data_IF_602315122584
#
_entry.id   IF_602315122584
#
_cell.length_a   1.000
_cell.length_b   1.000
_cell.length_c   1.000
_cell.angle_alpha   90.00
_cell.angle_beta   90.00
_cell.angle_gamma   90.00
#
_symmetry.space_group_name_H-M   'P 1'
#
loop_
_entity.id
_entity.type
_entity.pdbx_description
1 polymer ?
#
# COMPACT_ATOMS: atom_id res chain seq x y z
N UNK A 1 -7.47 6.99 -27.65
CA UNK A 1 -7.26 5.54 -28.35
C UNK A 1 -6.09 5.36 -28.60
N UNK A 2 -4.57 5.85 -28.51
CA UNK A 2 -3.54 5.21 -27.94
C UNK A 2 -3.23 4.65 -27.11
N UNK A 3 -3.84 4.53 -25.40
CA UNK A 3 -4.02 3.75 -23.78
C UNK A 3 -4.36 2.63 -24.17
N UNK A 4 -5.73 2.35 -25.41
CA UNK A 4 -6.09 0.90 -25.57
C UNK A 4 -5.00 -0.16 -26.17
N UNK A 5 -4.16 0.47 -26.73
CA UNK A 5 -3.44 -0.32 -27.58
C UNK A 5 -1.76 -0.74 -26.63
N UNK A 6 -2.08 -0.13 -26.02
CA UNK A 6 -0.37 -0.51 -25.02
C UNK A 6 -1.05 -1.29 -23.92
N UNK A 7 -2.02 -1.37 -23.53
CA UNK A 7 -2.74 -2.13 -22.66
C UNK A 7 -2.80 -3.78 -23.06
N UNK A 8 -3.37 -3.58 -24.27
CA UNK A 8 -3.99 -4.82 -25.47
C UNK A 8 -2.61 -5.66 -25.79
N UNK A 9 -1.43 -4.94 -26.18
CA UNK A 9 0.26 -5.57 -26.09
C UNK A 9 0.79 -6.18 -24.63
N UNK A 10 0.34 -5.43 -23.29
CA UNK A 10 0.95 -5.93 -22.77
C UNK A 10 0.27 -7.35 -22.08
N UNK A 11 -1.06 -7.69 -22.19
CA UNK A 11 -1.72 -9.05 -21.94
C UNK A 11 -1.19 -9.74 -22.84
N UNK A 12 -0.81 -9.52 -24.06
CA UNK A 12 -0.77 -10.33 -25.35
C UNK A 12 0.88 -10.52 -24.75
N UNK A 13 2.07 -9.95 -24.30
CA UNK A 13 3.27 -10.34 -24.20
C UNK A 13 2.66 -11.25 -22.50
N UNK A 14 2.24 -11.35 -21.82
CA UNK A 14 1.91 -11.89 -20.23
C UNK A 14 1.60 -13.15 -21.26
N UNK A 15 0.68 -13.26 -21.74
CA UNK A 15 0.03 -14.94 -22.57
C UNK A 15 0.96 -15.29 -23.24
N UNK A 16 1.68 -14.95 -23.81
CA UNK A 16 2.64 -15.25 -25.18
C UNK A 16 4.30 -15.79 -23.82
N UNK A 17 4.75 -15.04 -23.17
CA UNK A 17 5.85 -15.69 -21.99
C UNK A 17 4.95 -17.07 -21.56
N UNK A 18 3.61 -16.99 -20.71
CA UNK A 18 3.00 -18.04 -20.43
C UNK A 18 3.25 -19.13 -20.98
N UNK A 19 2.84 -18.67 -22.22
CA UNK A 19 2.57 -19.72 -23.40
C UNK A 19 3.94 -20.72 -23.85
N UNK A 20 4.52 -19.35 -23.96
CA UNK A 20 6.28 -20.04 -24.48
C UNK A 20 7.22 -20.80 -23.64
N UNK A 21 6.92 -20.60 -22.29
CA UNK A 21 8.00 -21.18 -21.61
C UNK A 21 7.22 -22.40 -20.67
N UNK A 22 6.22 -22.84 -20.90
CA UNK A 22 6.44 -24.22 -20.31
C UNK A 22 5.84 -24.49 -18.47
N UNK A 23 5.84 -22.91 -17.86
CA UNK A 23 6.18 -22.72 -16.63
C UNK A 23 4.71 -23.55 -16.23
N UNK A 24 5.02 -24.42 -15.02
CA UNK A 24 4.25 -24.70 -14.59
C UNK A 24 3.02 -23.79 -14.08
N UNK A 25 1.54 -23.43 -14.12
CA UNK A 25 1.01 -22.36 -13.27
C UNK A 25 1.22 -22.43 -11.24
N UNK A 26 1.61 -23.64 -11.23
CA UNK A 26 2.59 -23.13 -9.58
C UNK A 26 3.83 -22.47 -9.79
N UNK A 27 4.89 -22.35 -10.38
CA UNK A 27 5.83 -22.08 -10.79
C UNK A 27 5.78 -20.00 -10.31
N UNK A 28 4.75 -19.59 -11.30
CA UNK A 28 3.90 -18.48 -11.56
C UNK A 28 3.33 -17.75 -9.99
N UNK A 29 2.40 -18.98 -9.54
CA UNK A 29 1.39 -18.34 -8.30
C UNK A 29 2.56 -18.28 -7.36
N UNK A 30 3.23 -19.25 -7.07
CA UNK A 30 4.97 -19.12 -6.14
C UNK A 30 5.55 -17.51 -6.33
N UNK A 31 5.88 -17.26 -7.69
CA UNK A 31 6.57 -16.10 -7.85
C UNK A 31 5.88 -14.59 -7.45
N UNK A 32 4.19 -14.66 -7.55
CA UNK A 32 3.47 -13.91 -7.18
C UNK A 32 3.18 -13.45 -5.79
N UNK A 33 3.44 -14.78 -4.96
CA UNK A 33 3.23 -14.81 -3.78
C UNK A 33 4.25 -14.14 -3.12
N UNK A 34 5.58 -14.61 -3.21
CA UNK A 34 6.79 -14.41 -3.18
C UNK A 34 6.57 -12.51 -2.94
N UNK A 35 6.45 -11.99 -4.16
CA UNK A 35 5.65 -10.72 -4.78
C UNK A 35 5.36 -9.79 -3.71
N UNK A 36 4.39 -10.54 -3.69
CA UNK A 36 3.09 -9.71 -3.07
C UNK A 36 3.46 -9.82 -1.09
N UNK A 37 4.31 -10.82 -0.39
CA UNK A 37 5.15 -10.77 0.32
C UNK A 37 6.12 -8.99 0.72
N UNK A 38 7.03 -9.48 -0.18
CA UNK A 38 7.86 -8.76 -0.62
C UNK A 38 7.52 -6.98 -0.40
N UNK A 39 5.75 -6.84 -1.44
CA UNK A 39 5.17 -5.78 -1.24
C UNK A 39 4.57 -5.02 0.10
N UNK A 40 4.65 -5.70 0.55
CA UNK A 40 3.84 -5.87 2.41
C UNK A 40 4.71 -5.18 3.19
N UNK A 41 5.95 -6.46 2.87
CA UNK A 41 6.52 -5.83 3.98
C UNK A 41 7.57 -4.69 3.72
N UNK A 42 7.79 -4.09 2.57
CA UNK A 42 8.19 -2.72 1.97
C UNK A 42 7.44 -1.61 2.71
N UNK A 43 6.07 -2.21 2.31
CA UNK A 43 5.03 -1.05 2.96
C UNK A 43 4.87 -0.67 4.48
N UNK A 44 5.42 -1.95 5.21
CA UNK A 44 5.44 -1.83 6.58
C UNK A 44 6.61 -1.89 6.88
N UNK A 45 7.81 -1.49 6.55
CA UNK A 45 9.23 -0.67 6.74
C UNK A 45 8.99 0.60 6.42
N UNK A 46 7.88 0.63 5.04
CA UNK A 46 8.14 2.08 5.31
C UNK A 46 7.22 3.07 6.00
N UNK A 47 6.25 2.63 6.58
CA UNK A 47 5.80 3.11 7.39
C UNK A 47 6.31 3.52 8.45
N UNK A 48 7.08 2.14 9.05
CA UNK A 48 7.69 2.40 10.21
C UNK A 48 8.88 3.49 10.12
N UNK A 49 9.32 4.08 9.31
CA UNK A 49 10.51 4.56 8.83
C UNK A 49 10.20 6.16 8.48
N UNK A 50 8.65 6.29 8.32
CA UNK A 50 8.23 7.18 8.29
C UNK A 50 7.71 7.89 9.14
N UNK A 51 7.29 7.11 10.13
CA UNK A 51 7.09 7.44 11.64
C UNK A 51 7.59 7.98 12.39
N UNK A 52 8.87 6.94 12.28
CA UNK A 52 10.33 7.34 12.91
C UNK A 52 11.08 8.88 12.58
N UNK A 53 11.35 8.71 11.10
CA UNK A 53 11.83 10.29 10.49
C UNK A 53 11.12 11.45 10.90
N UNK A 54 9.71 11.08 11.13
CA UNK A 54 8.88 12.40 11.13
C UNK A 54 8.59 12.74 12.82
N UNK A 55 8.66 11.42 13.74
CA UNK A 55 9.29 11.97 15.20
C UNK A 55 10.87 12.75 15.23
N UNK A 56 11.38 12.20 14.63
CA UNK A 56 12.75 12.49 14.59
C UNK A 56 13.05 14.30 13.95
N UNK A 57 12.51 14.71 12.74
CA UNK A 57 12.08 15.87 12.73
C UNK A 57 11.54 16.78 13.12
N UNK A 58 10.07 16.37 13.83
CA UNK A 58 9.60 17.16 15.22
C UNK A 58 10.67 17.33 15.71
N UNK A 59 11.37 16.58 16.84
CA UNK A 59 12.40 16.56 17.91
C UNK A 59 13.28 17.70 17.17
N UNK A 60 13.76 17.73 16.53
CA UNK A 60 14.81 18.54 15.97
C UNK A 60 14.69 19.82 15.84
N UNK A 61 13.10 20.32 15.11
CA UNK A 61 12.74 21.46 14.82
C UNK A 61 12.25 22.01 16.41
N UNK A 62 11.78 21.27 17.30
CA UNK A 62 11.13 21.50 18.80
C UNK A 62 12.59 22.41 19.34
N UNK A 63 13.94 21.15 19.32
CA UNK A 63 15.32 21.50 19.46
C UNK A 63 15.75 22.55 19.33
N UNK A 64 15.55 23.48 18.11
CA UNK A 64 16.24 24.39 17.15
C UNK A 64 14.83 25.77 17.69
N UNK A 65 14.00 25.68 17.92
CA UNK A 65 13.21 26.45 18.23
C UNK A 65 13.26 26.91 19.51
N UNK A 66 13.46 25.96 20.38
CA UNK A 66 14.22 26.69 22.15
C UNK A 66 15.43 27.07 22.08
N UNK A 67 16.09 26.42 21.00
CA UNK A 67 17.84 27.21 21.24
C UNK A 67 17.34 28.42 20.55
N UNK A 68 17.07 28.80 20.07
CA UNK A 68 16.60 30.05 19.09
C UNK A 68 15.93 30.71 20.16
N UNK A 69 14.73 30.60 20.65
CA UNK A 69 14.06 31.44 21.39
C UNK A 69 15.06 31.64 22.81
N UNK A 70 15.88 30.92 23.31
CA UNK A 70 17.03 31.06 24.14
C UNK A 70 17.60 32.17 24.28
N UNK A 71 18.63 31.95 22.93
CA UNK A 71 19.57 32.92 22.34
C UNK A 71 18.65 34.27 22.21
N UNK A 72 17.45 34.41 21.73
CA UNK A 72 16.88 35.78 21.68
C UNK A 72 16.52 36.37 22.61
N UNK A 73 16.00 35.85 23.63
CA UNK A 73 16.39 36.10 25.42
C UNK A 73 17.40 36.39 25.82
N UNK A 74 18.81 35.85 25.30
CA UNK A 74 20.09 36.38 26.19
C UNK A 74 20.38 37.87 25.71
N UNK A 75 20.35 38.06 23.95
CA UNK A 75 20.47 39.11 23.30
C UNK A 75 19.40 40.00 23.24
N UNK A 76 18.47 40.24 24.00
CA UNK A 76 17.33 41.41 24.35
C UNK A 76 17.75 41.55 26.03
N UNK A 77 18.28 40.91 26.96
CA UNK A 77 19.01 41.32 28.50
C UNK A 77 19.53 42.79 28.74
N UNK A 78 19.07 43.08 29.42
CA UNK A 78 19.64 44.43 29.64
C UNK A 78 21.12 43.76 30.72
N UNK A 79 22.04 44.54 30.96
CA UNK A 79 23.13 44.71 31.89
C UNK A 79 23.01 44.23 33.27
N UNK A 80 21.38 44.44 33.52
CA UNK A 80 21.12 43.36 34.50
C UNK A 80 20.17 41.95 34.70
N UNK A 81 20.18 41.76 33.27
CA UNK A 81 19.73 40.23 32.85
C UNK A 81 18.20 40.04 32.64
N UNK A 82 17.99 41.51 32.59
CA UNK A 82 16.23 41.64 32.82
C UNK A 82 15.99 41.32 31.05
N UNK A 83 14.88 41.38 30.69
CA UNK A 83 14.40 41.36 29.35
C UNK A 83 12.89 41.99 29.62
N UNK A 84 12.69 43.17 28.65
CA UNK A 84 11.16 43.73 28.60
C UNK A 84 9.95 43.05 28.49
N UNK A 85 8.98 43.49 28.93
CA UNK A 85 7.61 42.17 28.97
C UNK A 85 7.25 42.37 27.68
N UNK A 86 6.87 43.53 26.70
CA UNK A 86 6.91 43.67 25.36
C UNK A 86 7.62 42.64 24.42
N UNK A 87 9.21 43.21 24.63
CA UNK A 87 9.88 42.06 24.23
C UNK A 87 9.41 40.08 24.34
N UNK A 88 9.39 39.94 25.67
CA UNK A 88 8.72 38.36 25.91
C UNK A 88 7.97 38.34 24.83
N UNK A 89 6.52 38.58 25.01
CA UNK A 89 5.20 38.97 24.53
C UNK A 89 5.87 38.27 22.72
N UNK A 90 6.57 39.25 22.36
CA UNK A 90 6.68 39.53 21.07
C UNK A 90 7.39 38.10 20.38
N UNK A 91 7.97 37.69 21.16
CA UNK A 91 9.29 36.52 20.83
C UNK A 91 8.18 34.96 20.97
N UNK A 92 7.39 35.08 22.19
CA UNK A 92 6.40 33.94 22.28
C UNK A 92 5.61 33.64 21.15
N UNK A 93 4.85 34.87 20.58
CA UNK A 93 4.17 35.03 19.69
C UNK A 93 4.81 34.45 18.50
N UNK A 94 6.46 34.87 18.18
CA UNK A 94 6.70 34.57 16.76
C UNK A 94 7.04 33.11 16.80
N UNK A 95 7.64 32.63 18.10
CA UNK A 95 7.87 30.90 18.32
C UNK A 95 6.80 30.01 18.13
N UNK A 96 5.14 30.48 18.83
CA UNK A 96 3.80 29.80 18.24
C UNK A 96 3.67 29.93 17.16
N UNK A 97 3.94 30.96 16.17
CA UNK A 97 4.04 31.28 14.87
C UNK A 97 4.60 30.07 14.04
N UNK A 98 6.15 30.11 14.12
CA UNK A 98 7.02 28.89 13.91
C UNK A 98 6.34 27.76 13.89
N UNK A 99 6.22 27.00 15.34
CA UNK A 99 5.67 25.99 15.58
C UNK A 99 4.33 25.64 14.96
N UNK A 100 3.62 26.30 14.44
CA UNK A 100 1.98 26.38 13.89
C UNK A 100 2.75 26.06 12.01
N UNK A 101 3.40 26.85 11.52
CA UNK A 101 4.34 26.53 10.61
C UNK A 101 5.01 25.11 10.41
N UNK A 102 5.36 24.40 11.66
CA UNK A 102 6.18 23.21 11.53
C UNK A 102 4.98 22.16 11.62
N UNK A 103 4.29 22.31 12.43
CA UNK A 103 3.28 21.58 12.40
C UNK A 103 2.60 21.26 10.93
N UNK A 104 2.09 22.53 9.93
CA UNK A 104 1.23 22.26 9.00
C UNK A 104 2.55 21.78 8.17
N UNK A 105 3.72 21.81 7.88
CA UNK A 105 4.74 21.16 7.35
C UNK A 105 4.68 19.67 7.50
N UNK A 106 4.60 19.44 8.65
CA UNK A 106 4.44 17.76 9.04
C UNK A 106 3.36 17.02 8.66
N UNK A 107 2.12 17.82 8.26
CA UNK A 107 0.67 17.65 8.48
C UNK A 107 0.77 17.24 6.49
N UNK A 108 1.43 18.23 6.19
CA UNK A 108 1.33 18.07 4.68
C UNK A 108 2.74 16.61 3.96
N UNK A 109 3.29 16.48 4.68
CA UNK A 109 4.28 15.50 4.57
C UNK A 109 3.40 14.21 4.80
N UNK A 110 2.75 13.81 5.49
CA UNK A 110 1.92 12.78 6.32
C UNK A 110 0.72 12.71 5.13
N UNK A 111 0.39 13.69 4.86
CA UNK A 111 -0.79 13.31 3.39
C UNK A 111 -0.07 13.36 2.67
N UNK A 112 0.72 13.64 1.85
CA UNK A 112 1.99 12.71 1.13
C UNK A 112 2.37 11.72 1.19
N UNK A 113 2.55 11.25 2.22
CA UNK A 113 2.78 9.64 2.55
C UNK A 113 1.32 8.71 2.73
N UNK A 114 0.77 9.31 3.21
CA UNK A 114 -0.93 8.64 2.97
C UNK A 114 -1.45 8.18 1.77
N UNK A 115 -1.06 9.37 0.66
CA UNK A 115 -1.53 8.93 -0.68
C UNK A 115 -0.81 8.02 -1.29
N UNK A 116 0.83 7.51 -0.55
CA UNK A 116 1.45 7.21 -1.28
C UNK A 116 1.06 5.46 -0.67
N UNK A 117 1.06 5.25 0.67
CA UNK A 117 0.58 4.17 0.87
C UNK A 117 -0.94 3.30 0.79
N UNK A 118 -1.83 4.40 0.15
CA UNK A 118 -2.99 4.32 -0.01
C UNK A 118 -2.96 3.54 -1.97
N UNK A 119 -1.90 4.33 -2.86
CA UNK A 119 -1.41 3.74 -4.08
C UNK A 119 -0.96 2.47 -4.34
N UNK A 120 0.09 2.40 -2.73
CA UNK A 120 0.87 1.09 -2.97
C UNK A 120 -0.47 -0.16 -2.10
N UNK A 121 -1.52 0.15 -1.59
CA UNK A 121 -2.34 -1.02 -0.83
C UNK A 121 -3.20 -1.19 -1.95
N UNK A 122 -3.43 -0.32 -2.67
CA UNK A 122 -4.07 -0.83 -4.24
C UNK A 122 -3.55 -1.42 -5.41
N UNK A 123 -2.04 -1.33 -5.05
CA UNK A 123 -1.15 -1.91 -6.11
C UNK A 123 -1.08 -3.58 -5.36
N UNK A 124 -1.21 -3.78 -4.19
CA UNK A 124 -0.96 -5.27 -3.52
C UNK A 124 -2.39 -5.92 -3.57
N UNK A 125 -3.44 -5.26 -3.45
CA UNK A 125 -5.19 -5.70 -4.58
C UNK A 125 -4.94 -6.48 -5.78
N UNK A 126 -4.28 -5.01 -6.10
CA UNK A 126 -4.63 -5.80 -7.57
C UNK A 126 -3.64 -6.97 -7.93
N UNK A 127 -2.55 -7.11 -7.06
CA UNK A 127 -1.70 -8.88 -7.30
C UNK A 127 -2.62 -9.56 -6.89
N UNK A 128 -2.90 -9.22 -5.60
CA UNK A 128 -4.12 -10.54 -5.28
C UNK A 128 -4.90 -10.80 -5.99
N UNK A 129 -5.62 -10.05 -6.71
CA UNK A 129 -6.51 -10.43 -7.77
C UNK A 129 -6.23 -10.97 -9.18
N UNK A 130 -4.97 -10.83 -9.72
CA UNK A 130 -3.90 -10.92 -10.20
C UNK A 130 -3.42 -12.83 -9.71
N UNK A 131 -3.39 -13.07 -8.54
CA UNK A 131 -3.11 -14.10 -8.11
C UNK A 131 -4.22 -15.31 -8.31
N UNK A 132 -5.49 -14.63 -8.10
CA UNK A 132 -6.62 -15.72 -8.06
C UNK A 132 -7.11 -15.70 -9.59
N UNK A 133 -7.10 -15.14 -10.25
CA UNK A 133 -7.16 -15.34 -11.99
C UNK A 133 -6.77 -16.10 -12.83
N UNK A 134 -4.94 -16.09 -11.84
CA UNK A 134 -3.70 -17.46 -12.16
C UNK A 134 -4.36 -18.52 -11.65
N UNK A 135 -4.29 -18.41 -10.44
CA UNK A 135 -5.21 -19.59 -9.92
C UNK A 135 -6.59 -20.42 -10.76
N UNK A 136 -7.26 -20.04 -11.09
CA UNK A 136 -8.54 -20.12 -11.75
C UNK A 136 -7.86 -20.86 -12.71
N UNK A 137 -6.68 -19.74 -13.49
CA UNK A 137 -6.65 -20.38 -15.14
C UNK A 137 -6.05 -22.12 -14.83
N UNK A 138 -4.60 -21.89 -13.90
CA UNK A 138 -4.45 -23.25 -13.33
C UNK A 138 -5.07 -24.28 -13.39
N UNK A 139 -6.49 -24.07 -12.82
CA UNK A 139 -7.86 -25.46 -12.70
C UNK A 139 -8.11 -25.54 -13.92
N UNK A 140 -8.71 -24.59 -14.99
CA UNK A 140 -8.81 -24.84 -16.44
C UNK A 140 -7.74 -25.27 -17.37
N UNK A 141 -6.31 -24.99 -17.02
CA UNK A 141 -5.35 -25.88 -17.74
C UNK A 141 -5.74 -27.07 -17.37
N UNK A 142 -5.80 -27.56 -16.04
CA UNK A 142 -5.68 -28.85 -15.21
C UNK A 142 -6.87 -29.82 -15.89
N UNK A 143 -8.05 -29.11 -16.07
CA UNK A 143 -9.41 -29.67 -16.31
C UNK A 143 -9.59 -30.00 -17.87
N UNK A 144 -8.74 -28.36 -19.09
CA UNK A 144 -8.71 -29.03 -20.25
C UNK A 144 -7.55 -30.16 -20.24
N UNK A 145 -6.57 -30.42 -19.69
CA UNK A 145 -5.29 -31.69 -20.04
C UNK A 145 -6.19 -32.43 -19.59
N UNK A 146 -7.00 -33.04 -18.54
CA UNK A 146 -7.74 -33.87 -17.83
C UNK A 146 -8.78 -34.60 -18.99
N UNK A 147 -9.62 -33.60 -20.22
CA UNK A 147 -10.10 -33.65 -20.79
C UNK A 147 -9.13 -34.78 -22.51
N UNK A 148 -8.12 -34.45 -22.60
CA UNK A 148 -7.21 -34.96 -23.48
C UNK A 148 -6.21 -36.26 -22.81
N UNK A 149 -6.52 -36.38 -21.62
CA UNK A 149 -5.71 -37.54 -21.28
C UNK A 149 -6.86 -38.06 -20.83
N UNK A 150 -7.06 -39.58 -21.69
CA UNK A 150 -8.55 -40.45 -21.31
C UNK A 150 -8.46 -41.04 -20.28
N UNK A 151 -8.25 -40.89 -18.65
CA UNK A 151 -8.05 -41.44 -17.82
C UNK A 151 -9.58 -41.21 -16.84
N UNK A 152 -9.21 -42.05 -16.43
CA UNK A 152 -10.77 -42.00 -15.20
C UNK A 152 -10.72 -41.06 -14.23
N UNK A 153 -9.97 -40.84 -14.08
CA UNK A 153 -9.58 -39.76 -12.71
C UNK A 153 -10.70 -37.84 -13.69
N UNK A 154 -10.38 -37.98 -14.87
CA UNK A 154 -10.84 -36.93 -15.44
C UNK A 154 -12.73 -36.43 -15.58
N UNK A 155 -13.18 -37.79 -15.32
CA UNK A 155 -14.38 -37.78 -14.43
C UNK A 155 -14.93 -37.18 -13.08
N UNK A 156 -13.64 -37.94 -12.28
CA UNK A 156 -13.76 -37.27 -10.95
C UNK A 156 -13.57 -35.82 -11.01
N UNK A 157 -12.26 -35.01 -11.43
CA UNK A 157 -12.26 -33.52 -11.67
C UNK A 157 -13.33 -32.81 -12.42
N UNK A 158 -13.48 -33.19 -13.10
CA UNK A 158 -15.02 -32.54 -13.85
C UNK A 158 -15.92 -32.00 -12.43
N UNK A 159 -16.12 -33.56 -12.12
CA UNK A 159 -17.16 -33.37 -10.69
C UNK A 159 -17.24 -32.64 -9.71
N UNK A 160 -15.84 -32.39 -9.37
CA UNK A 160 -15.26 -31.70 -7.79
C UNK A 160 -15.01 -30.53 -8.03
N UNK A 161 -14.38 -30.36 -9.71
CA UNK A 161 -14.96 -28.78 -9.88
C UNK A 161 -16.39 -28.33 -10.22
N UNK A 162 -17.22 -28.71 -10.45
CA UNK A 162 -19.14 -28.76 -10.67
C UNK A 162 -19.38 -28.11 -8.80
N UNK A 163 -18.99 -29.20 -8.33
CA UNK A 163 -19.16 -29.26 -7.08
C UNK A 163 -18.96 -27.82 -6.34
N UNK A 164 -17.53 -27.53 -6.90
CA UNK A 164 -17.46 -26.41 -5.87
C UNK A 164 -17.74 -25.02 -6.30
N UNK A 165 -17.89 -25.00 -7.74
CA UNK A 165 -18.57 -24.17 -8.54
C UNK A 165 -20.02 -23.40 -8.04
N UNK A 166 -20.54 -24.64 -7.58
CA UNK A 166 -22.16 -24.69 -7.01
C UNK A 166 -21.69 -23.85 -5.46
N UNK A 167 -21.32 -24.41 -4.90
CA UNK A 167 -20.74 -24.17 -3.00
C UNK A 167 -20.44 -22.04 -3.43
N UNK A 168 -19.80 -22.20 -4.35
CA UNK A 168 -19.47 -20.55 -4.46
C UNK A 168 -20.39 -19.51 -4.94
N UNK A 169 -21.41 -20.10 -5.72
CA UNK A 169 -22.42 -19.12 -6.21
C UNK A 169 -23.59 -19.34 -5.30
N UNK A 170 -24.05 -20.33 -4.48
CA UNK A 170 -24.43 -20.48 -3.26
C UNK A 170 -24.57 -19.25 -1.86
N UNK A 171 -22.94 -19.67 -1.95
CA UNK A 171 -22.21 -18.41 -0.72
C UNK A 171 -22.64 -16.85 -1.38
N UNK A 172 -22.35 -16.49 -2.47
CA UNK A 172 -22.87 -15.49 -2.74
C UNK A 172 -23.52 -14.74 -2.89
N UNK A 173 -25.00 -15.52 -2.81
CA UNK A 173 -26.83 -15.38 -2.83
C UNK A 173 -27.14 -15.65 -1.13
N UNK A 174 -26.17 -15.95 -0.45
CA UNK A 174 -26.66 -15.76 0.91
C UNK A 174 -26.48 -14.50 1.65
N UNK A 175 -25.48 -14.23 0.87
CA UNK A 175 -24.75 -12.53 1.86
C UNK A 175 -25.44 -11.01 1.23
N UNK A 176 -26.97 -11.31 -0.04
CA UNK A 176 -27.43 -10.06 -0.67
C UNK A 176 -28.54 -10.15 -0.18
N UNK A 177 -29.30 -10.89 0.81
CA UNK A 177 -30.51 -10.86 1.23
C UNK A 177 -30.89 -10.26 2.42
N UNK A 178 -30.07 -10.02 3.76
CA UNK A 178 -29.96 -9.46 4.67
C UNK A 178 -29.66 -8.06 5.30
N UNK A 179 -30.46 -6.92 4.21
CA UNK A 179 -30.19 -5.85 4.61
C UNK A 179 -31.01 -4.51 3.82
N UNK A 180 -32.35 -5.14 4.95
CA UNK A 180 -33.53 -4.55 4.70
C UNK A 180 -34.55 -4.84 5.74
N UNK A 181 -34.69 -3.61 6.50
CA UNK A 181 -35.59 -3.76 7.67
C UNK A 181 -35.42 -2.59 7.96
#
# INVERSE_FOLDING_TARGET
>A
MRRLWTAGRMLAAVAAIGAAAGCAPEVLQRSQHLQLAAMRQYRDEMAAYHAKASAQLLAEKQSRLDEALEASFSQAADAGGRVALDAVMERVRKRAVLEDEVRANLARLDGQFLQRQAAFNRAIELGEETLDLVAEYGRLAALVRSLFVREPEAEQALGEYAAQRSESDAGSRSEVGTGGD
#
